data_IF_200394449688
#
_entry.id   IF_200394449688
#
_cell.length_a   1.000
_cell.length_b   1.000
_cell.length_c   1.000
_cell.angle_alpha   90.00
_cell.angle_beta   90.00
_cell.angle_gamma   90.00
#
_symmetry.space_group_name_H-M   'P 1'
#
loop_
_entity.id
_entity.type
_entity.pdbx_description
1 polymer ?
#
# COMPACT_ATOMS: atom_id res chain seq x y z
N UNK A 1 21.14 -15.03 30.69
CA UNK A 1 20.04 -13.79 31.07
C UNK A 1 19.57 -14.56 29.48
N UNK A 2 18.21 -15.26 29.27
CA UNK A 2 17.75 -15.58 28.21
C UNK A 2 16.71 -14.48 27.53
N UNK A 3 17.62 -13.44 27.11
CA UNK A 3 16.49 -12.38 26.40
C UNK A 3 15.43 -13.27 25.58
N UNK A 4 14.17 -13.32 25.83
CA UNK A 4 13.13 -14.11 25.37
C UNK A 4 13.00 -12.82 23.91
N UNK A 5 13.55 -13.45 23.23
CA UNK A 5 13.33 -12.77 21.15
C UNK A 5 12.25 -12.75 21.28
N UNK A 6 11.54 -11.31 21.69
CA UNK A 6 10.35 -10.93 21.19
C UNK A 6 9.93 -11.10 20.04
N UNK A 7 8.88 -11.97 19.64
CA UNK A 7 8.75 -12.68 18.35
C UNK A 7 8.08 -10.97 17.86
N UNK A 8 8.70 -10.22 16.90
CA UNK A 8 7.85 -8.94 15.71
C UNK A 8 6.49 -9.51 15.85
N UNK A 9 5.58 -8.50 16.39
CA UNK A 9 4.16 -8.38 15.74
C UNK A 9 3.87 -8.15 14.25
N UNK A 10 2.83 -8.58 13.62
CA UNK A 10 2.90 -8.50 11.96
C UNK A 10 3.00 -7.17 11.59
N UNK A 11 2.72 -5.71 12.45
CA UNK A 11 2.91 -4.09 12.25
C UNK A 11 4.45 -4.01 12.09
N UNK A 12 5.13 -4.42 13.35
CA UNK A 12 6.52 -4.81 13.20
C UNK A 12 7.05 -4.92 12.06
N UNK A 13 6.69 -6.10 11.92
CA UNK A 13 7.35 -6.91 10.53
C UNK A 13 6.89 -6.18 9.41
N UNK A 14 5.89 -5.48 8.90
CA UNK A 14 5.50 -4.81 7.88
C UNK A 14 6.54 -3.61 7.90
N UNK A 15 6.76 -2.86 8.96
CA UNK A 15 7.44 -1.52 9.13
C UNK A 15 8.81 -1.64 8.93
N UNK A 16 9.53 -3.14 9.62
CA UNK A 16 11.09 -3.72 8.61
C UNK A 16 10.83 -3.47 7.37
N UNK A 17 10.06 -4.36 6.83
CA UNK A 17 10.42 -4.08 5.28
C UNK A 17 9.79 -3.23 4.73
N UNK A 18 9.22 -2.29 5.13
CA UNK A 18 9.01 -0.61 4.52
C UNK A 18 9.66 0.34 4.52
N UNK A 19 10.38 0.01 5.42
CA UNK A 19 12.30 0.38 6.09
C UNK A 19 13.45 0.54 5.45
N UNK A 20 13.31 -1.05 5.23
CA UNK A 20 13.88 -1.46 3.98
C UNK A 20 14.35 -1.27 2.35
N UNK A 21 12.60 -1.73 2.00
CA UNK A 21 12.10 -0.84 0.97
C UNK A 21 12.71 0.59 0.63
N UNK A 22 12.71 1.02 1.35
CA UNK A 22 12.67 2.90 1.58
C UNK A 22 14.66 3.11 1.46
N UNK A 23 15.11 2.36 2.13
CA UNK A 23 16.37 2.15 1.82
C UNK A 23 17.39 1.75 1.01
N UNK A 24 16.69 1.04 0.73
CA UNK A 24 17.31 0.08 -0.80
C UNK A 24 17.26 0.97 -1.98
N UNK A 25 17.99 0.55 -3.18
CA UNK A 25 18.15 1.13 -4.49
C UNK A 25 16.54 0.87 -5.30
N UNK A 26 16.15 1.60 -6.22
CA UNK A 26 15.39 1.77 -7.05
C UNK A 26 14.74 -0.23 -7.64
N UNK A 27 15.83 -1.00 -7.79
CA UNK A 27 15.56 -2.32 -7.58
C UNK A 27 16.55 -3.05 -6.81
N UNK A 28 16.06 -4.12 -5.91
CA UNK A 28 16.69 -4.95 -5.02
C UNK A 28 16.85 -6.36 -4.98
N UNK A 29 17.07 -7.28 -5.07
CA UNK A 29 17.33 -8.46 -4.75
C UNK A 29 16.15 -9.15 -3.91
N UNK A 30 15.33 -9.81 -3.47
CA UNK A 30 14.87 -10.38 -2.54
C UNK A 30 15.25 -11.14 -1.10
N UNK A 31 16.50 -11.69 -1.52
CA UNK A 31 17.67 -11.91 -0.48
C UNK A 31 17.58 -11.38 0.28
N UNK A 32 17.78 -9.77 0.18
CA UNK A 32 17.91 -8.63 1.08
C UNK A 32 16.79 -8.31 2.13
N UNK A 33 15.51 -9.04 1.77
CA UNK A 33 14.90 -9.45 2.94
C UNK A 33 15.11 -10.50 4.08
N UNK A 34 16.30 -11.42 4.02
CA UNK A 34 16.86 -11.67 5.14
C UNK A 34 17.33 -11.06 6.34
N UNK A 35 17.71 -9.86 5.85
CA UNK A 35 18.35 -8.66 6.84
C UNK A 35 17.22 -8.09 7.61
N UNK A 36 15.62 -8.31 7.50
CA UNK A 36 14.63 -8.05 8.02
C UNK A 36 14.05 -9.26 9.05
N UNK A 37 15.02 -10.40 9.10
CA UNK A 37 14.29 -11.64 9.26
C UNK A 37 13.74 -12.63 8.39
N UNK A 38 13.29 -12.28 7.72
CA UNK A 38 12.12 -13.38 6.71
C UNK A 38 13.23 -14.11 5.79
N UNK A 39 12.63 -15.40 5.81
CA UNK A 39 13.08 -16.92 5.33
C UNK A 39 12.45 -16.25 3.75
N UNK A 40 13.14 -17.03 2.73
CA UNK A 40 12.81 -16.92 1.53
C UNK A 40 11.28 -16.94 1.25
N UNK A 41 10.47 -18.16 1.78
CA UNK A 41 9.20 -18.67 1.60
C UNK A 41 8.07 -17.36 1.99
N UNK A 42 8.67 -17.07 3.26
CA UNK A 42 7.74 -15.97 3.97
C UNK A 42 7.88 -14.53 3.50
N UNK A 43 9.49 -14.31 2.69
CA UNK A 43 9.64 -13.30 2.15
C UNK A 43 8.90 -13.00 0.76
N UNK A 44 8.93 -13.88 -0.53
CA UNK A 44 7.77 -14.41 -1.23
C UNK A 44 6.03 -14.21 -0.66
N UNK A 45 5.77 -14.59 0.17
CA UNK A 45 4.27 -14.33 0.82
C UNK A 45 3.79 -12.90 1.46
N UNK A 46 4.88 -12.31 1.77
CA UNK A 46 4.86 -10.91 1.76
C UNK A 46 4.92 -9.72 0.85
N UNK A 47 6.11 -10.07 -0.02
CA UNK A 47 5.69 -9.37 -1.21
C UNK A 47 4.20 -9.80 -1.93
N UNK A 48 4.17 -10.86 -2.08
CA UNK A 48 2.42 -10.88 -3.11
C UNK A 48 1.56 -10.49 -2.39
N UNK A 49 1.35 -10.48 -0.80
CA UNK A 49 0.48 -9.18 0.36
C UNK A 49 0.77 -8.29 -0.27
N UNK A 50 1.60 -7.47 -0.43
CA UNK A 50 1.92 -5.98 -0.58
C UNK A 50 1.66 -5.29 -1.85
N UNK A 51 1.56 -6.61 -2.71
CA UNK A 51 1.24 -6.63 -4.36
C UNK A 51 -0.35 -6.61 -4.34
N UNK A 52 -0.43 -7.53 -3.72
CA UNK A 52 -2.20 -7.20 -3.47
C UNK A 52 -3.08 -5.89 -3.31
N UNK A 53 -2.38 -5.76 -1.50
CA UNK A 53 -2.95 -4.38 -1.10
C UNK A 53 -2.53 -3.30 -1.56
N UNK A 54 -1.66 -3.09 -2.18
CA UNK A 54 -1.30 -1.69 -3.30
C UNK A 54 -2.01 -1.66 -4.21
N UNK A 55 -2.63 -2.68 -4.78
CA UNK A 55 -4.34 -2.74 -5.57
C UNK A 55 -5.45 -2.52 -5.02
N UNK A 56 -5.55 -2.58 -3.91
CA UNK A 56 -7.35 -2.70 -3.00
C UNK A 56 -7.39 -0.73 -2.92
N UNK A 57 -8.86 -0.68 -3.06
CA UNK A 57 -8.76 0.79 -2.47
C UNK A 57 -8.12 1.35 -0.83
N UNK A 58 -7.90 2.25 -1.13
CA UNK A 58 -7.56 3.15 0.34
C UNK A 58 -8.96 2.87 1.45
N UNK A 59 -8.62 2.44 2.71
CA UNK A 59 -9.02 2.47 3.86
C UNK A 59 -8.73 3.54 5.20
N UNK A 60 -9.74 3.97 5.48
CA UNK A 60 -9.18 4.52 7.09
C UNK A 60 -10.02 3.84 8.17
N UNK A 61 -9.64 3.56 9.20
CA UNK A 61 -10.46 2.86 10.07
C UNK A 61 -10.59 4.05 11.09
N UNK A 62 -11.15 4.22 12.00
CA UNK A 62 -12.28 4.99 12.69
C UNK A 62 -12.61 4.23 13.84
N UNK A 63 -11.77 4.34 14.80
CA UNK A 63 -12.10 3.82 15.97
C UNK A 63 -12.55 4.90 16.85
N UNK A 64 -13.89 4.28 17.81
CA UNK A 64 -14.17 4.42 18.97
C UNK A 64 -14.49 3.76 19.78
N UNK A 65 -14.66 3.94 21.72
CA UNK A 65 -15.02 2.94 22.80
C UNK A 65 -14.57 2.36 22.36
N UNK A 66 -16.73 1.68 21.33
CA UNK A 66 -16.23 0.63 21.36
C UNK A 66 -16.81 -0.20 19.99
N UNK A 67 -16.60 0.49 18.98
CA UNK A 67 -16.42 0.12 17.84
C UNK A 67 -15.38 0.27 17.11
N UNK A 68 -15.31 -0.30 15.51
CA UNK A 68 -14.24 0.02 14.85
C UNK A 68 -15.04 0.35 13.55
N UNK A 69 -14.89 1.13 13.02
CA UNK A 69 -15.68 1.57 11.41
C UNK A 69 -14.57 1.36 10.61
N UNK A 70 -14.81 0.56 9.34
CA UNK A 70 -13.87 1.23 8.15
C UNK A 70 -14.80 1.80 7.16
N UNK A 71 -13.91 2.88 6.68
CA UNK A 71 -13.97 3.85 6.10
C UNK A 71 -13.71 3.48 4.43
N UNK A 72 -14.13 3.42 3.11
CA UNK A 72 -13.63 3.47 2.42
C UNK A 72 -13.03 4.85 1.21
N UNK A 73 -12.05 5.10 1.19
CA UNK A 73 -11.66 6.30 0.75
C UNK A 73 -11.79 7.22 -0.43
N UNK A 74 -11.63 5.29 -1.04
CA UNK A 74 -11.49 5.73 -2.79
C UNK A 74 -12.97 4.57 -3.37
N UNK A 75 -13.69 5.70 -4.24
CA UNK A 75 -14.40 5.16 -5.12
C UNK A 75 -14.15 4.06 -5.86
N UNK A 76 -15.07 3.20 -6.76
CA UNK A 76 -14.69 2.78 -7.68
C UNK A 76 -14.02 2.95 -8.76
N UNK A 77 -14.39 4.01 -9.18
CA UNK A 77 -13.79 4.62 -10.39
C UNK A 77 -12.36 5.52 -9.82
N UNK A 78 -12.13 6.21 -8.65
CA UNK A 78 -10.74 6.63 -8.24
C UNK A 78 -9.92 5.17 -8.53
N UNK A 79 -10.62 4.14 -7.82
CA UNK A 79 -9.18 3.25 -7.78
C UNK A 79 -8.71 2.77 -9.16
N UNK A 80 -10.18 2.58 -10.46
CA UNK A 80 -9.42 2.33 -11.55
C UNK A 80 -8.66 3.70 -12.23
N UNK A 81 -8.74 4.95 -12.02
CA UNK A 81 -7.80 5.71 -12.76
C UNK A 81 -6.49 5.97 -11.76
N UNK A 82 -6.43 5.61 -10.66
CA UNK A 82 -5.30 5.43 -9.76
C UNK A 82 -4.46 4.50 -10.65
N UNK A 83 -5.00 2.66 -10.87
CA UNK A 83 -4.43 2.12 -11.48
C UNK A 83 -3.96 2.61 -12.79
N UNK A 84 -4.52 3.32 -14.12
CA UNK A 84 -4.15 3.58 -15.05
C UNK A 84 -2.65 4.72 -14.78
N UNK A 85 -3.15 5.83 -13.61
CA UNK A 85 -2.05 7.10 -13.81
C UNK A 85 -0.75 6.02 -13.43
N UNK A 86 -0.58 5.69 -12.68
CA UNK A 86 0.38 4.69 -12.05
C UNK A 86 1.07 3.87 -12.69
N UNK A 87 0.06 3.19 -13.91
CA UNK A 87 1.11 2.14 -14.63
C UNK A 87 2.03 2.37 -15.43
N UNK A 88 3.31 2.23 -14.99
CA UNK A 88 4.10 2.35 -16.08
C UNK A 88 4.46 2.15 -17.39
N UNK A 89 4.09 1.07 -17.65
CA UNK A 89 3.36 0.12 -19.12
C UNK A 89 2.93 1.74 -20.04
N UNK A 90 1.94 2.48 -19.23
CA UNK A 90 0.65 3.24 -20.16
C UNK A 90 1.54 4.07 -20.93
N UNK A 91 0.88 5.08 -21.74
CA UNK A 91 1.69 6.23 -22.00
C UNK A 91 2.02 7.41 -21.60
N UNK A 92 2.15 8.29 -21.58
CA UNK A 92 2.50 9.43 -21.07
C UNK A 92 1.00 10.11 -20.67
N UNK A 93 0.39 10.45 -21.91
CA UNK A 93 -1.14 10.48 -22.59
C UNK A 93 -2.06 9.78 -21.80
N UNK A 94 -1.66 8.93 -21.60
CA UNK A 94 -2.93 8.33 -21.23
C UNK A 94 -3.15 8.19 -19.29
N UNK A 95 -1.55 8.20 -19.10
CA UNK A 95 -1.43 8.31 -17.54
C UNK A 95 -1.44 9.75 -17.12
N UNK A 96 -1.55 11.06 -17.95
CA UNK A 96 -1.95 12.13 -17.53
C UNK A 96 -3.58 12.44 -17.45
N UNK A 97 -4.37 11.87 -18.74
CA UNK A 97 -5.37 11.93 -18.92
C UNK A 97 -6.09 11.03 -17.59
N UNK A 98 -5.88 10.13 -17.42
CA UNK A 98 -6.31 9.39 -16.42
C UNK A 98 -6.01 9.93 -14.82
N UNK A 99 -4.95 11.03 -14.71
CA UNK A 99 -4.64 11.61 -13.83
C UNK A 99 -5.75 13.19 -13.46
N UNK A 100 -6.17 13.91 -14.63
CA UNK A 100 -6.85 14.61 -14.58
C UNK A 100 -8.35 14.47 -14.15
N UNK A 101 -8.79 12.60 -14.71
CA UNK A 101 -9.90 12.22 -14.27
C UNK A 101 -9.81 12.10 -13.13
N UNK A 102 -9.20 11.84 -12.14
CA UNK A 102 -9.20 11.51 -10.96
C UNK A 102 -9.22 12.09 -9.81
N UNK A 103 -8.63 13.95 -10.66
CA UNK A 103 -8.64 14.66 -9.71
C UNK A 103 -10.20 15.55 -9.80
N UNK A 104 -10.55 15.42 -10.93
CA UNK A 104 -11.79 15.66 -11.39
C UNK A 104 -13.19 14.97 -10.78
N UNK A 105 -12.71 14.00 -10.58
CA UNK A 105 -13.88 12.96 -9.59
C UNK A 105 -13.66 13.14 -8.75
N UNK A 106 -12.30 13.41 -7.89
CA UNK A 106 -12.34 13.87 -6.44
C UNK A 106 -12.96 14.92 -5.62
N UNK A 107 -12.50 15.75 -6.56
CA UNK A 107 -13.41 17.69 -6.75
C UNK A 107 -14.98 17.27 -7.11
N UNK A 108 -15.40 16.81 -7.65
CA UNK A 108 -16.74 16.60 -7.55
C UNK A 108 -17.27 15.54 -5.86
N UNK A 109 -16.52 14.92 -5.90
CA UNK A 109 -17.15 14.04 -4.96
C UNK A 109 -17.01 14.80 -3.43
N UNK A 110 -16.17 15.46 -3.64
CA UNK A 110 -15.96 16.83 -2.12
C UNK A 110 -17.11 17.85 -2.27
N UNK A 111 -17.35 18.62 -3.50
CA UNK A 111 -17.91 19.03 -3.45
C UNK A 111 -19.70 18.62 -3.44
N UNK A 112 -20.10 17.36 -3.63
CA UNK A 112 -21.34 17.14 -3.50
C UNK A 112 -21.76 16.27 -1.85
N UNK A 113 -20.31 16.46 -0.87
CA UNK A 113 -20.43 15.85 0.44
C UNK A 113 -20.38 17.41 1.93
N UNK A 114 -20.46 18.56 0.87
CA UNK A 114 -20.29 20.14 1.77
C UNK A 114 -21.99 20.51 1.22
#
# INVERSE_FOLDING_TARGET
>A
MNETKNRRTLIERAQAIFKLVDYEDCSFPKSKLQKVGLNPATAEKWLDLIVYIQKQPRIRLIKTKNTTIIEKHEEKYHTMSREIFMDSERSYKERFDALQDYLSALITSERLKK
#
